data_IF_188652002754
#
_entry.id   IF_188652002754
#
_cell.length_a   1.000
_cell.length_b   1.000
_cell.length_c   1.000
_cell.angle_alpha   90.00
_cell.angle_beta   90.00
_cell.angle_gamma   90.00
#
_symmetry.space_group_name_H-M   'P 1'
#
loop_
_entity.id
_entity.type
_entity.pdbx_description
1 polymer ?
#
# COMPACT_ATOMS: atom_id res chain seq x y z
N UNK A 1 4.81 17.12 2.50
CA UNK A 1 4.52 15.94 2.00
C UNK A 1 3.03 16.04 2.96
N UNK A 2 2.13 15.56 1.55
CA UNK A 2 0.43 15.10 2.32
C UNK A 2 0.59 13.48 2.94
N UNK A 3 -0.21 13.67 4.32
CA UNK A 3 -0.12 12.75 5.07
C UNK A 3 -1.54 11.88 4.92
N UNK A 4 -1.94 10.59 5.23
CA UNK A 4 -3.21 9.54 5.25
C UNK A 4 -3.06 9.13 6.66
N UNK A 5 -4.43 9.23 7.71
CA UNK A 5 -4.78 8.05 8.55
C UNK A 5 -5.33 7.07 8.32
N UNK A 6 -4.58 6.06 8.28
CA UNK A 6 -4.86 4.49 8.08
C UNK A 6 -5.02 3.59 9.12
N UNK A 7 -6.20 3.02 9.37
CA UNK A 7 -5.40 1.71 10.50
C UNK A 7 -5.16 2.13 11.88
N UNK A 8 -5.59 3.94 12.03
CA UNK A 8 -5.12 4.31 13.16
C UNK A 8 -3.60 4.81 13.67
N UNK A 9 -3.02 4.45 12.40
CA UNK A 9 -1.76 5.39 11.96
C UNK A 9 -1.68 6.59 11.17
N UNK A 10 -0.72 7.30 11.31
CA UNK A 10 -0.47 8.10 9.93
C UNK A 10 0.88 7.76 8.74
N UNK A 11 0.33 7.54 7.36
CA UNK A 11 1.40 7.71 6.87
C UNK A 11 1.90 8.99 5.94
N UNK A 12 3.18 9.37 5.49
CA UNK A 12 3.57 10.28 4.58
C UNK A 12 3.56 9.37 3.24
N UNK A 13 2.52 10.27 2.50
CA UNK A 13 2.52 10.17 1.13
C UNK A 13 2.62 11.00 0.08
N UNK A 14 2.95 11.23 -0.98
CA UNK A 14 3.44 12.11 -2.46
C UNK A 14 1.65 12.63 -2.97
N UNK A 15 2.14 13.34 -3.88
CA UNK A 15 0.80 14.28 -3.99
C UNK A 15 -0.16 13.58 -5.13
N UNK A 16 0.43 12.42 -5.08
CA UNK A 16 -0.68 11.18 -6.06
C UNK A 16 -1.12 10.17 -4.84
N UNK A 17 -0.31 9.69 -3.65
CA UNK A 17 -1.02 8.90 -2.62
C UNK A 17 0.03 8.43 -2.10
N UNK A 18 1.14 8.08 -2.70
CA UNK A 18 2.05 6.80 -2.77
C UNK A 18 2.75 6.92 -1.37
N UNK A 19 2.89 5.82 -0.81
CA UNK A 19 3.47 5.71 0.65
C UNK A 19 4.90 5.74 0.52
N UNK A 20 5.80 7.20 1.11
CA UNK A 20 6.79 7.64 0.93
C UNK A 20 7.81 6.16 1.80
N UNK A 21 7.37 6.40 2.98
CA UNK A 21 8.52 5.15 4.16
C UNK A 21 7.89 3.90 3.66
N UNK A 22 8.47 2.84 2.86
CA UNK A 22 8.25 1.97 2.33
C UNK A 22 8.40 0.66 3.08
N UNK A 23 9.27 1.04 4.16
CA UNK A 23 9.19 -0.33 5.93
C UNK A 23 8.11 0.05 6.45
N UNK A 24 7.26 1.05 6.25
CA UNK A 24 6.01 1.30 6.88
C UNK A 24 4.71 0.63 6.62
N UNK A 25 4.90 -0.04 5.37
CA UNK A 25 3.76 -1.10 4.63
C UNK A 25 3.79 -2.53 5.41
N UNK A 26 2.28 -2.46 5.07
CA UNK A 26 1.66 -3.97 6.21
C UNK A 26 0.98 -4.44 4.91
N UNK A 27 0.38 -5.42 5.62
CA UNK A 27 -0.70 -5.93 4.89
C UNK A 27 -2.20 -5.06 5.31
N UNK A 28 -2.36 -4.75 6.73
CA UNK A 28 -3.04 -4.07 6.96
C UNK A 28 -3.02 -2.22 6.42
N UNK A 29 -1.89 -1.77 6.20
CA UNK A 29 -1.66 -0.53 5.17
C UNK A 29 -2.72 -0.39 3.87
N UNK A 30 -2.25 -2.03 3.18
CA UNK A 30 -2.79 -2.26 2.10
C UNK A 30 -4.55 -2.53 1.83
N UNK A 31 -4.97 -3.25 2.95
CA UNK A 31 -6.35 -3.66 3.08
C UNK A 31 -6.84 -1.84 3.43
N UNK A 32 -6.91 -1.06 4.29
CA UNK A 32 -7.33 0.30 4.54
C UNK A 32 -6.83 1.39 3.88
N UNK A 33 -5.77 0.87 2.73
CA UNK A 33 -5.78 1.78 1.37
C UNK A 33 -6.81 1.31 0.21
N UNK A 34 -6.86 0.14 0.22
CA UNK A 34 -7.61 -0.21 -0.63
C UNK A 34 -9.17 0.29 -0.89
N UNK A 35 -9.50 0.05 0.85
CA UNK A 35 -11.05 0.50 0.86
C UNK A 35 -10.90 1.91 1.05
N UNK A 36 -10.01 3.05 1.27
CA UNK A 36 -9.70 4.53 1.35
C UNK A 36 -9.50 4.70 -0.37
N UNK A 37 -9.22 4.04 -1.30
CA UNK A 37 -9.40 3.68 -2.64
C UNK A 37 -10.88 3.85 -3.20
N UNK A 38 -11.70 2.59 -2.16
CA UNK A 38 -13.07 2.55 -2.70
C UNK A 38 -13.16 1.22 -3.52
N UNK A 39 -12.06 0.52 -3.06
CA UNK A 39 -12.15 -1.08 -3.13
C UNK A 39 -13.49 -1.48 -1.89
N UNK A 40 -14.46 -2.19 -2.48
CA UNK A 40 -15.63 -2.76 -1.59
C UNK A 40 -14.85 -3.96 -1.22
N UNK A 41 -15.05 -4.26 0.23
CA UNK A 41 -14.92 -5.63 0.69
C UNK A 41 -12.89 -6.18 1.27
N UNK A 42 -12.73 -7.24 1.39
CA UNK A 42 -10.97 -7.53 1.49
C UNK A 42 -10.41 -7.56 0.01
N UNK A 43 -9.23 -7.37 -0.15
CA UNK A 43 -7.78 -7.69 -0.67
C UNK A 43 -8.27 -9.24 -1.36
N UNK A 44 -8.52 -10.02 -2.13
CA UNK A 44 -9.19 -11.26 -2.73
C UNK A 44 -7.40 -11.54 -2.77
N UNK A 45 -7.49 -13.14 -2.96
CA UNK A 45 -6.32 -13.80 -3.33
C UNK A 45 -5.69 -13.80 -4.19
N UNK A 46 -6.60 -12.36 -5.57
CA UNK A 46 -5.85 -12.22 -6.65
C UNK A 46 -4.95 -10.91 -6.68
N UNK A 47 -5.70 -9.97 -5.86
CA UNK A 47 -5.05 -8.95 -5.45
C UNK A 47 -3.73 -8.97 -4.66
N UNK A 48 -3.46 -9.46 -3.41
CA UNK A 48 -2.10 -10.91 -2.66
C UNK A 48 -1.14 -10.56 -4.14
N UNK A 49 -1.90 -11.57 -4.86
CA UNK A 49 -0.59 -12.42 -5.58
C UNK A 49 -0.36 -10.53 -6.71
N UNK A 50 -0.95 -9.85 -7.03
CA UNK A 50 -0.27 -8.73 -8.21
C UNK A 50 0.23 -7.89 -6.50
N UNK A 51 -0.08 -7.71 -5.79
CA UNK A 51 0.68 -6.67 -4.74
C UNK A 51 2.24 -7.07 -3.88
N UNK A 52 2.06 -9.07 -3.52
CA UNK A 52 3.11 -9.37 -3.35
C UNK A 52 4.27 -9.37 -4.74
N UNK A 53 3.98 -9.70 -5.85
CA UNK A 53 5.04 -9.32 -7.03
C UNK A 53 5.07 -8.55 -7.21
N UNK A 54 4.54 -6.92 -6.60
CA UNK A 54 5.28 -6.15 -7.44
C UNK A 54 6.21 -5.92 -6.57
N UNK A 55 6.05 -5.75 -5.06
CA UNK A 55 6.98 -5.83 -4.10
C UNK A 55 8.51 -6.57 -4.09
N UNK A 56 7.68 -7.52 -4.18
CA UNK A 56 8.95 -9.08 -4.41
C UNK A 56 10.13 -7.86 -5.37
N UNK A 57 9.34 -7.99 -6.52
CA UNK A 57 10.18 -7.37 -7.86
C UNK A 57 10.92 -6.02 -7.39
N UNK A 58 10.36 -5.09 -6.53
CA UNK A 58 10.46 -3.62 -6.60
C UNK A 58 12.01 -4.19 -5.23
N UNK A 59 11.83 -5.02 -4.15
CA UNK A 59 13.33 -5.26 -2.84
C UNK A 59 13.76 -6.03 -3.97
N UNK A 60 13.97 -7.03 -5.00
CA UNK A 60 14.85 -7.35 -5.44
C UNK A 60 16.03 -6.63 -6.71
N UNK A 61 15.13 -5.59 -7.10
CA UNK A 61 15.98 -5.05 -8.46
C UNK A 61 15.91 -3.26 -8.28
N UNK A 62 14.47 -2.86 -7.04
CA UNK A 62 14.89 -1.46 -6.88
C UNK A 62 14.04 -0.77 -7.92
N UNK A 63 13.27 -1.60 -9.03
CA UNK A 63 12.30 -0.82 -9.79
C UNK A 63 11.42 -1.64 -9.93
N UNK A 64 10.28 -0.94 -9.96
CA UNK A 64 8.74 -1.83 -10.53
C UNK A 64 8.11 -0.99 -11.62
#
# INVERSE_FOLDING_TARGET
>A
MPTIELAGKTYEVDEDGFLQELDKWSEEFAEAYAHADGIEGPLTEEHWKVINYLRGYYQEFGIA
#
